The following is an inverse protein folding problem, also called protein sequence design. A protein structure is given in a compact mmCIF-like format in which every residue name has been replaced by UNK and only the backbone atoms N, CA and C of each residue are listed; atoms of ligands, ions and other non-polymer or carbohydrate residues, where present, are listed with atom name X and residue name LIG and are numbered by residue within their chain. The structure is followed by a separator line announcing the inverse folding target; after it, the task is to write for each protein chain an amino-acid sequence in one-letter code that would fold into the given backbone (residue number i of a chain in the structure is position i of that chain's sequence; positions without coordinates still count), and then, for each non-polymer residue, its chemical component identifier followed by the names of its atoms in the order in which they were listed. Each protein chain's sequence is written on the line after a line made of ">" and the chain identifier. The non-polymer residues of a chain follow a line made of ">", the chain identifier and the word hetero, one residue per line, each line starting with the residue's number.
data_IF_529964268860
#
_entry.id   IF_529964268860
#
_cell.length_a   1.000
_cell.length_b   1.000
_cell.length_c   1.000
_cell.angle_alpha   90.00
_cell.angle_beta   90.00
_cell.angle_gamma   90.00
#
_symmetry.space_group_name_H-M   'P 1'
#
loop_
_entity.id
_entity.type
_entity.pdbx_description
1 polymer ?
#
# COMPACT_ATOMS: atom_id res chain seq x y z
N UNK A 1 -26.18 -30.05 -6.52
CA UNK A 1 -26.27 -28.59 -7.15
C UNK A 1 -24.61 -28.37 -8.02
N UNK A 2 -24.61 -28.51 -8.94
CA UNK A 2 -22.84 -28.91 -8.89
C UNK A 2 -22.40 -27.16 -9.95
N UNK A 3 -21.62 -26.58 -9.42
CA UNK A 3 -20.89 -25.78 -10.41
C UNK A 3 -20.02 -25.19 -11.32
N UNK A 4 -20.21 -26.33 -12.33
CA UNK A 4 -19.84 -26.37 -14.00
C UNK A 4 -20.49 -26.54 -14.78
N UNK A 5 -21.68 -25.57 -14.86
CA UNK A 5 -22.35 -25.64 -16.25
C UNK A 5 -22.70 -23.95 -16.62
N UNK A 6 -22.02 -23.27 -16.29
CA UNK A 6 -22.19 -21.74 -16.82
C UNK A 6 -21.25 -21.31 -17.46
N UNK A 7 -20.10 -21.79 -18.02
CA UNK A 7 -18.71 -20.87 -18.39
C UNK A 7 -19.28 -22.11 -19.85
N UNK A 8 -20.05 -22.43 -20.48
CA UNK A 8 -20.05 -22.86 -21.81
C UNK A 8 -20.83 -22.25 -22.78
N UNK A 9 -21.85 -21.13 -22.70
CA UNK A 9 -22.75 -20.33 -24.02
C UNK A 9 -22.09 -19.36 -24.27
N UNK A 10 -20.73 -18.47 -23.99
CA UNK A 10 -20.56 -17.65 -24.32
C UNK A 10 -19.25 -17.67 -25.67
N UNK A 11 -19.50 -18.43 -26.18
CA UNK A 11 -18.19 -18.79 -27.48
C UNK A 11 -18.91 -19.67 -28.51
N UNK A 12 -20.03 -18.75 -29.40
CA UNK A 12 -19.69 -19.08 -30.75
C UNK A 12 -20.77 -17.94 -31.91
N UNK A 13 -20.60 -16.64 -31.56
CA UNK A 13 -20.64 -15.84 -32.65
C UNK A 13 -20.29 -14.54 -33.21
N UNK A 14 -18.91 -15.14 -33.89
CA UNK A 14 -18.41 -14.21 -34.48
C UNK A 14 -17.82 -14.72 -36.02
N UNK A 15 -18.67 -14.10 -36.63
CA UNK A 15 -18.37 -14.11 -38.14
C UNK A 15 -19.47 -12.81 -38.69
N UNK A 16 -18.48 -11.81 -39.56
CA UNK A 16 -18.04 -10.69 -40.22
C UNK A 16 -19.06 -10.18 -40.13
N UNK A 17 -18.56 -8.74 -40.05
CA UNK A 17 -18.66 -7.55 -40.80
C UNK A 17 -18.01 -6.40 -40.04
N UNK A 18 -16.86 -5.24 -40.32
CA UNK A 18 -16.85 -4.26 -39.86
C UNK A 18 -16.17 -3.78 -38.88
N UNK A 19 -14.91 -3.43 -39.57
CA UNK A 19 -13.53 -2.82 -38.66
C UNK A 19 -14.39 -1.33 -38.31
N UNK A 20 -14.79 -1.32 -36.97
CA UNK A 20 -15.19 -0.57 -36.05
C UNK A 20 -14.36 -0.57 -35.26
N UNK A 21 -13.91 0.31 -34.72
CA UNK A 21 -13.01 0.95 -33.56
C UNK A 21 -13.60 0.90 -32.32
N UNK A 22 -13.02 0.00 -31.48
CA UNK A 22 -13.69 -0.22 -30.00
C UNK A 22 -12.12 1.07 -29.56
N UNK A 23 -12.64 2.46 -29.43
CA UNK A 23 -11.79 3.63 -28.86
C UNK A 23 -11.94 3.14 -27.23
N UNK A 24 -11.62 2.04 -26.28
CA UNK A 24 -12.00 2.12 -25.30
C UNK A 24 -10.89 3.04 -24.88
N UNK A 25 -10.90 4.31 -25.05
CA UNK A 25 -10.04 5.40 -24.44
C UNK A 25 -10.39 5.02 -22.76
N UNK A 26 -9.12 4.47 -22.41
CA UNK A 26 -9.02 4.01 -21.02
C UNK A 26 -8.47 5.82 -20.31
N UNK A 27 -9.10 7.09 -20.90
CA UNK A 27 -8.93 8.15 -20.16
C UNK A 27 -9.16 8.32 -18.65
N UNK A 28 -9.38 7.30 -17.67
CA UNK A 28 -8.83 7.60 -15.91
C UNK A 28 -7.20 7.57 -15.88
N UNK A 29 -6.40 7.31 -16.97
CA UNK A 29 -5.24 7.69 -16.68
C UNK A 29 -4.19 9.12 -16.99
N UNK A 30 -4.60 9.50 -17.58
CA UNK A 30 -4.15 10.91 -17.58
C UNK A 30 -3.97 12.16 -17.28
N UNK A 31 -4.40 12.25 -15.82
CA UNK A 31 -4.75 13.10 -14.99
C UNK A 31 -3.50 12.94 -13.90
N UNK A 32 -2.48 12.39 -14.15
CA UNK A 32 -1.17 12.66 -13.09
C UNK A 32 -0.18 13.60 -13.97
N UNK A 33 -0.80 14.37 -14.61
CA UNK A 33 -0.05 15.37 -14.85
C UNK A 33 0.27 16.87 -14.06
N UNK A 34 -0.81 16.58 -12.61
CA UNK A 34 -0.64 17.60 -11.35
C UNK A 34 -0.10 17.45 -10.06
N UNK A 35 0.92 15.96 -10.54
CA UNK A 35 1.45 15.69 -9.09
C UNK A 35 2.63 16.19 -8.69
N UNK A 36 2.09 17.35 -7.37
CA UNK A 36 3.47 17.80 -6.91
C UNK A 36 4.86 17.05 -7.01
N UNK A 37 6.19 17.41 -7.39
CA UNK A 37 7.31 16.84 -7.51
C UNK A 37 7.70 16.50 -6.00
N UNK A 38 7.28 15.78 -5.14
CA UNK A 38 8.05 15.27 -3.68
C UNK A 38 9.02 14.84 -4.13
N UNK A 39 10.53 15.14 -3.87
CA UNK A 39 11.81 14.74 -4.08
C UNK A 39 11.97 13.72 -3.40
N UNK A 40 11.62 13.76 -1.71
CA UNK A 40 11.61 13.00 -0.47
C UNK A 40 10.50 13.19 0.13
N UNK A 41 10.70 12.02 1.31
CA UNK A 41 10.47 11.94 2.66
C UNK A 41 10.94 11.70 3.82
N UNK A 42 10.37 12.00 5.46
CA UNK A 42 11.21 11.32 5.95
C UNK A 42 10.37 10.29 7.15
N UNK A 43 10.77 9.72 7.35
CA UNK A 43 9.88 8.39 7.70
C UNK A 43 10.17 8.28 9.46
N UNK A 44 9.26 8.09 10.81
CA UNK A 44 9.69 8.15 12.02
C UNK A 44 9.16 7.12 12.70
N UNK A 45 9.80 6.19 13.16
CA UNK A 45 9.09 5.18 13.76
C UNK A 45 8.32 6.01 15.30
N UNK A 46 7.12 5.82 15.14
CA UNK A 46 6.02 6.38 16.36
C UNK A 46 5.78 5.24 17.69
N UNK A 47 5.67 4.29 17.42
CA UNK A 47 5.25 3.21 18.42
C UNK A 47 5.77 1.76 17.57
N UNK A 48 5.72 0.96 18.86
CA UNK A 48 5.66 -0.08 18.00
C UNK A 48 4.69 -1.21 19.48
N UNK A 49 3.19 -1.22 18.76
CA UNK A 49 2.05 -1.93 19.40
C UNK A 49 2.22 -3.32 19.55
N UNK A 50 1.69 -3.82 20.03
CA UNK A 50 1.50 -5.57 20.10
C UNK A 50 -0.15 -5.69 21.32
N UNK A 51 -0.77 -6.06 20.25
CA UNK A 51 -2.61 -6.16 20.73
C UNK A 51 -2.27 -7.72 21.26
N UNK A 52 -2.32 -7.99 22.93
CA UNK A 52 -1.90 -9.30 23.19
C UNK A 52 -3.22 -10.07 23.15
N UNK A 53 -4.35 -9.73 23.10
CA UNK A 53 -5.90 -10.99 22.79
C UNK A 53 -5.79 -11.05 21.61
N UNK A 54 -5.09 -10.22 20.56
CA UNK A 54 -5.16 -10.52 18.86
C UNK A 54 -3.97 -11.64 18.90
N UNK A 55 -2.47 -11.63 19.33
CA UNK A 55 -1.77 -12.22 19.34
C UNK A 55 -1.65 -13.54 19.85
N UNK A 56 -2.57 -13.69 20.65
CA UNK A 56 -2.81 -14.84 21.70
C UNK A 56 -3.35 -15.58 21.02
N UNK A 57 -4.77 -15.20 19.97
CA UNK A 57 -5.74 -16.19 19.74
C UNK A 57 -5.38 -16.36 18.47
N UNK A 58 -4.89 -15.65 17.49
CA UNK A 58 -4.61 -15.53 16.15
C UNK A 58 -2.92 -15.63 15.65
N UNK A 59 -2.19 -15.75 16.32
CA UNK A 59 -1.04 -15.88 16.00
C UNK A 59 -0.25 -17.22 16.56
N UNK A 60 1.31 -17.68 15.34
CA UNK A 60 1.40 -19.00 15.86
C UNK A 60 2.02 -19.23 17.01
N UNK A 61 3.05 -17.73 17.31
CA UNK A 61 3.86 -17.62 18.56
C UNK A 61 2.94 -16.72 19.23
N UNK A 62 1.88 -17.37 20.23
CA UNK A 62 1.11 -16.34 21.56
C UNK A 62 2.56 -15.34 22.01
N UNK A 63 3.61 -15.22 22.27
CA UNK A 63 4.86 -14.54 23.16
C UNK A 63 5.58 -14.03 22.29
N UNK A 64 5.41 -13.32 20.63
CA UNK A 64 6.06 -12.92 19.87
C UNK A 64 6.27 -11.40 19.82
N UNK A 65 5.63 -11.19 20.93
CA UNK A 65 5.83 -9.53 21.29
C UNK A 65 5.32 -8.58 20.07
N UNK A 66 5.96 -6.82 20.33
CA UNK A 66 6.05 -6.41 19.40
C UNK A 66 7.09 -6.64 18.11
N UNK A 67 7.00 -5.50 17.35
CA UNK A 67 7.66 -5.99 15.92
C UNK A 67 9.44 -5.74 16.38
N UNK A 68 10.00 -6.78 16.68
CA UNK A 68 11.86 -6.68 16.95
C UNK A 68 12.24 -5.83 15.50
N UNK A 69 12.24 -5.45 14.34
CA UNK A 69 12.58 -4.96 13.19
C UNK A 69 12.65 -3.78 13.52
N UNK A 70 11.58 -3.06 14.37
CA UNK A 70 11.67 -1.35 14.54
C UNK A 70 11.67 -0.79 15.90
N UNK A 71 12.91 0.11 15.86
CA UNK A 71 12.41 0.67 17.52
C UNK A 71 12.13 2.34 17.33
N UNK A 72 11.02 2.71 18.51
CA UNK A 72 10.63 3.80 18.52
C UNK A 72 11.62 4.92 18.45
N UNK A 73 11.32 6.26 17.64
CA UNK A 73 12.33 6.99 18.00
C UNK A 73 13.34 7.13 16.36
N UNK A 74 13.29 5.86 15.83
CA UNK A 74 14.12 6.23 14.76
C UNK A 74 13.59 6.76 13.43
N UNK A 75 14.28 7.72 13.26
CA UNK A 75 14.13 8.72 11.62
C UNK A 75 15.13 8.05 10.81
N UNK A 76 15.04 8.04 9.46
CA UNK A 76 15.61 7.50 8.12
C UNK A 76 14.78 8.70 7.38
N UNK A 77 15.32 8.61 6.11
CA UNK A 77 15.14 9.82 5.25
C UNK A 77 15.20 9.16 3.63
N UNK A 78 14.42 9.03 2.81
CA UNK A 78 14.03 8.40 1.55
C UNK A 78 13.75 9.29 0.46
N UNK A 79 14.68 8.92 -0.88
CA UNK A 79 14.83 9.72 -1.77
C UNK A 79 13.03 9.46 -2.35
N UNK A 80 12.00 9.67 -2.97
CA UNK A 80 10.74 9.43 -3.88
C UNK A 80 11.31 8.05 -5.16
N UNK A 81 10.49 7.35 -4.86
CA UNK A 81 10.52 6.13 -6.21
C UNK A 81 11.81 5.18 -5.69
N UNK A 82 12.24 5.15 -4.60
CA UNK A 82 13.77 4.44 -4.25
C UNK A 82 12.68 2.95 -3.92
N UNK A 83 14.24 1.95 -4.63
CA UNK A 83 13.69 0.19 -3.80
C UNK A 83 13.78 0.34 -2.35
N UNK A 84 12.53 -0.71 -1.95
CA UNK A 84 13.24 -1.29 -0.78
C UNK A 84 14.47 -1.16 -0.08
N UNK A 85 14.92 -0.53 1.01
CA UNK A 85 16.10 -1.13 1.19
C UNK A 85 16.39 -2.36 1.93
N UNK A 86 17.63 -3.05 2.07
CA UNK A 86 17.71 -4.69 2.12
C UNK A 86 17.69 -4.58 3.87
N UNK A 87 17.90 -3.79 4.99
CA UNK A 87 17.84 -4.12 6.05
C UNK A 87 16.22 -3.26 6.18
N UNK A 88 15.47 -3.31 4.95
CA UNK A 88 14.31 -2.64 5.99
C UNK A 88 12.87 -3.91 5.48
N UNK A 89 11.52 -3.42 6.61
CA UNK A 89 10.75 -4.53 6.37
C UNK A 89 10.06 -4.71 4.83
N UNK A 90 10.21 -5.62 4.39
CA UNK A 90 9.41 -6.24 2.96
C UNK A 90 8.15 -6.06 2.98
N UNK A 91 7.13 -5.99 4.31
CA UNK A 91 5.75 -6.12 4.62
C UNK A 91 5.57 -4.51 4.75
N UNK A 92 6.64 -3.65 5.58
CA UNK A 92 6.10 -2.66 5.89
C UNK A 92 6.04 -1.43 4.33
N UNK A 93 6.92 -1.42 4.18
CA UNK A 93 7.87 -0.91 2.87
C UNK A 93 6.31 -0.68 1.68
N UNK A 94 5.87 -1.32 0.78
CA UNK A 94 4.34 -1.44 0.02
C UNK A 94 3.69 -0.01 0.77
N UNK A 95 3.30 -0.88 1.96
CA UNK A 95 1.85 0.45 2.69
C UNK A 95 2.76 1.71 2.69
N UNK A 96 3.76 2.21 2.97
CA UNK A 96 4.66 3.26 3.31
C UNK A 96 4.60 3.84 1.93
N UNK A 97 4.89 3.39 0.80
CA UNK A 97 5.30 3.89 -0.55
C UNK A 97 3.92 4.07 -0.81
N UNK A 98 3.05 3.16 -1.19
CA UNK A 98 1.63 3.38 -1.21
C UNK A 98 0.60 4.06 -0.55
N UNK A 99 1.12 4.78 0.89
CA UNK A 99 0.71 6.19 1.43
C UNK A 99 1.16 7.23 0.89
N UNK A 100 2.25 7.49 1.00
CA UNK A 100 2.87 8.30 -0.03
C UNK A 100 2.40 8.80 -1.50
N UNK A 101 2.22 7.69 -2.33
CA UNK A 101 2.27 7.76 -3.36
C UNK A 101 0.61 8.52 -3.70
N UNK A 102 -0.53 7.94 -2.72
CA UNK A 102 -1.82 8.39 -2.81
C UNK A 102 -1.89 9.78 -2.19
N UNK A 103 -0.93 10.18 -1.16
CA UNK A 103 -0.71 11.84 -0.58
C UNK A 103 0.10 12.76 -1.64
N UNK A 104 0.94 12.08 -2.60
CA UNK A 104 1.28 12.99 -3.96
C UNK A 104 0.16 13.35 -4.58
N UNK A 105 -0.51 12.42 -4.98
CA UNK A 105 -1.90 12.48 -5.91
C UNK A 105 -3.15 13.19 -4.54
N UNK A 106 -2.89 13.93 -3.88
CA UNK A 106 -4.05 14.16 -2.80
C UNK A 106 -5.08 13.74 -2.37
N UNK A 107 -4.72 12.38 -2.35
CA UNK A 107 -6.38 11.01 -2.69
C UNK A 107 -6.26 11.06 -0.66
N UNK A 108 -5.38 11.70 -0.01
CA UNK A 108 -5.27 11.17 1.34
C UNK A 108 -5.68 12.74 2.00
N UNK A 109 -6.11 12.57 3.12
CA UNK A 109 -6.38 14.08 4.25
C UNK A 109 -5.32 13.90 4.78
N UNK A 110 -4.41 14.90 4.74
CA UNK A 110 -3.47 15.35 5.63
C UNK A 110 -3.54 16.54 6.32
N UNK A 111 -2.62 17.19 7.22
CA UNK A 111 -2.18 18.17 8.22
C UNK A 111 -0.51 18.33 7.90
N UNK A 112 -0.61 19.15 7.49
CA UNK A 112 1.16 20.14 7.33
C UNK A 112 2.04 19.00 6.40
N UNK A 113 1.65 18.08 5.65
CA UNK A 113 2.34 17.34 4.59
C UNK A 113 2.88 15.96 5.61
N UNK A 114 2.13 15.63 6.87
CA UNK A 114 2.28 15.05 7.64
C UNK A 114 0.92 13.99 7.51
N UNK A 115 1.76 12.08 7.29
CA UNK A 115 1.17 11.46 7.30
C UNK A 115 1.09 10.08 8.84
N UNK A 116 -0.01 9.41 8.78
CA UNK A 116 0.17 8.60 9.89
C UNK A 116 0.21 7.15 8.95
N UNK A 117 0.94 6.24 9.15
CA UNK A 117 0.99 4.93 8.17
C UNK A 117 1.18 3.87 9.31
N UNK A 118 0.44 2.44 9.01
CA UNK A 118 0.94 1.35 10.26
C UNK A 118 1.24 0.78 9.53
N UNK A 119 1.86 -0.44 10.01
CA UNK A 119 2.93 -1.84 9.66
C UNK A 119 1.72 -2.33 9.36
N UNK A 120 1.22 -2.78 7.52
CA UNK A 120 -0.10 -3.86 7.75
C UNK A 120 -0.63 -4.96 8.76
N UNK A 121 0.46 -5.43 10.03
CA UNK A 121 0.48 -6.11 10.98
C UNK A 121 -0.80 -6.14 12.08
N UNK A 122 -1.85 -6.78 11.77
CA UNK A 122 -2.95 -6.18 12.41
C UNK A 122 -3.09 -6.97 14.08
N UNK A 123 -2.01 -7.56 14.39
CA UNK A 123 -1.78 -7.78 15.82
C UNK A 123 -0.62 -6.93 16.32
N UNK A 124 0.31 -6.80 15.62
CA UNK A 124 1.74 -6.50 16.38
C UNK A 124 2.31 -5.16 15.21
N UNK A 125 1.50 -3.94 15.27
CA UNK A 125 1.22 -2.89 14.20
C UNK A 125 2.47 -1.76 14.57
N UNK A 126 3.46 -1.84 13.92
CA UNK A 126 4.51 -0.59 13.51
C UNK A 126 3.88 0.71 13.45
N UNK A 127 3.63 1.93 14.04
CA UNK A 127 3.43 3.22 13.71
C UNK A 127 4.37 3.88 12.96
N UNK A 128 4.30 5.00 12.25
CA UNK A 128 5.34 5.40 11.39
C UNK A 128 4.63 7.20 11.00
N UNK A 129 5.22 7.73 11.28
CA UNK A 129 5.35 9.65 10.58
C UNK A 129 5.56 8.88 9.80
N UNK A 130 4.83 10.21 8.81
CA UNK A 130 6.21 10.26 6.99
C UNK A 130 5.76 11.51 6.99
N UNK A 131 7.03 12.50 6.70
CA UNK A 131 6.77 13.93 6.84
C UNK A 131 7.38 14.06 5.32
N UNK A 132 6.48 14.14 4.20
CA UNK A 132 6.72 14.69 2.63
C UNK A 132 7.45 16.08 2.83
N UNK A 133 8.59 16.01 2.23
CA UNK A 133 9.45 16.99 1.41
C UNK A 133 9.32 17.78 0.28
#
# INVERSE_FOLDING_TARGET
>A
MDRRKFCKIGALAMGALGLGVFDAQSSALSSWSELRPMRSFRLAVIRCECYEDIQSRYLDDPESGPCEMFSPGVVMEFANGCECPADFCRRAWPVIIGSVNMAVQSCVAMRENVLVVACPDGARPVIFKVDLL
#
